data_IF_244126181076
#
_entry.id   IF_244126181076
#
_cell.length_a   1.000
_cell.length_b   1.000
_cell.length_c   1.000
_cell.angle_alpha   90.00
_cell.angle_beta   90.00
_cell.angle_gamma   90.00
#
_symmetry.space_group_name_H-M   'P 1'
#
loop_
_entity.id
_entity.type
_entity.pdbx_description
1 polymer ?
#
# COMPACT_ATOMS: atom_id res chain seq x y z
N UNK A 1 -5.21 25.69 42.13
CA UNK A 1 -4.45 24.54 41.65
C UNK A 1 -3.24 25.40 40.48
N UNK A 2 -2.70 24.59 40.52
CA UNK A 2 -1.46 25.29 39.62
C UNK A 2 -1.72 24.59 38.63
N UNK A 3 -1.08 25.33 37.42
CA UNK A 3 -1.49 25.22 35.57
C UNK A 3 -0.65 24.11 35.08
N UNK A 4 0.37 23.25 35.91
CA UNK A 4 0.89 22.05 36.16
C UNK A 4 -0.01 20.88 36.54
N UNK A 5 -1.36 20.84 37.21
CA UNK A 5 -2.05 20.49 38.05
C UNK A 5 -2.70 20.15 36.36
N UNK A 6 -3.61 20.87 36.09
CA UNK A 6 -4.73 21.52 35.58
C UNK A 6 -3.98 20.46 33.89
N UNK A 7 -2.66 21.05 33.89
CA UNK A 7 -2.12 20.32 31.93
C UNK A 7 -1.97 18.50 32.59
N UNK A 8 -1.71 18.66 33.66
CA UNK A 8 -1.59 16.89 34.23
C UNK A 8 -2.62 16.04 34.07
N UNK A 9 -3.83 16.81 34.38
CA UNK A 9 -4.81 16.26 34.36
C UNK A 9 -5.70 16.27 33.39
N UNK A 10 -5.75 17.38 32.48
CA UNK A 10 -6.24 17.40 30.95
C UNK A 10 -5.26 16.45 29.89
N UNK A 11 -4.16 15.99 30.32
CA UNK A 11 -2.99 15.18 29.60
C UNK A 11 -3.71 13.88 29.81
N UNK A 12 -4.05 13.45 31.46
CA UNK A 12 -4.13 12.32 31.53
C UNK A 12 -5.34 11.21 31.63
N UNK A 13 -6.25 12.46 31.60
CA UNK A 13 -7.92 12.04 31.23
C UNK A 13 -8.19 11.70 30.06
N UNK A 14 -7.49 12.62 28.80
CA UNK A 14 -7.08 12.67 27.41
C UNK A 14 -6.49 11.16 27.16
N UNK A 15 -5.23 10.38 27.70
CA UNK A 15 -4.57 9.35 27.59
C UNK A 15 -6.07 8.16 28.23
N UNK A 16 -6.49 8.52 29.42
CA UNK A 16 -7.43 7.47 30.04
C UNK A 16 -8.17 7.09 29.02
N UNK A 17 -9.47 8.35 28.68
CA UNK A 17 -10.19 8.09 27.57
C UNK A 17 -9.56 7.33 26.61
N UNK A 18 -8.17 8.00 25.25
CA UNK A 18 -7.64 7.78 24.42
C UNK A 18 -7.55 6.19 24.70
N UNK A 19 -6.49 5.44 26.00
CA UNK A 19 -6.58 3.76 26.34
C UNK A 19 -7.68 3.20 26.18
N UNK A 20 -9.20 3.78 26.95
CA UNK A 20 -10.29 2.87 26.91
C UNK A 20 -10.80 2.93 25.30
N UNK A 21 -10.12 3.46 24.49
CA UNK A 21 -10.87 3.55 22.61
C UNK A 21 -10.19 2.72 21.86
N UNK A 22 -8.79 2.66 22.27
CA UNK A 22 -8.27 1.66 21.71
C UNK A 22 -7.91 0.18 22.25
N UNK A 23 -8.60 0.21 23.56
CA UNK A 23 -8.92 -1.29 23.89
C UNK A 23 -10.16 -1.69 23.40
N UNK A 24 -10.68 -0.91 22.26
CA UNK A 24 -11.98 -1.70 21.37
C UNK A 24 -11.48 -2.02 20.41
N UNK A 25 -10.35 -1.22 19.83
CA UNK A 25 -9.84 -1.95 18.29
C UNK A 25 -9.25 -2.94 18.09
N UNK A 26 -9.15 -4.15 19.28
CA UNK A 26 -8.54 -5.47 19.00
C UNK A 26 -9.53 -6.37 18.68
N UNK A 27 -11.07 -6.67 18.94
CA UNK A 27 -11.90 -8.06 18.83
C UNK A 27 -11.25 -8.63 17.80
N UNK A 28 -11.05 -8.09 16.54
CA UNK A 28 -10.71 -8.94 15.48
C UNK A 28 -9.33 -9.23 15.00
N UNK A 29 -8.75 -8.52 15.77
CA UNK A 29 -6.87 -9.45 15.88
C UNK A 29 -7.12 -9.73 16.65
N UNK A 30 -7.04 -9.99 17.77
CA UNK A 30 -7.01 -11.30 19.33
C UNK A 30 -7.69 -12.16 18.73
N UNK A 31 -9.49 -12.15 17.76
CA UNK A 31 -9.91 -13.45 17.61
C UNK A 31 -8.89 -14.35 16.41
N UNK A 32 -8.19 -13.55 15.84
CA UNK A 32 -7.29 -13.76 14.75
C UNK A 32 -6.03 -14.29 15.61
N UNK A 33 -5.31 -13.73 16.21
CA UNK A 33 -4.66 -14.21 16.87
C UNK A 33 -4.90 -15.15 17.39
N UNK A 34 -5.67 -15.41 18.47
CA UNK A 34 -6.46 -16.78 18.75
C UNK A 34 -6.75 -17.62 18.10
N UNK A 35 -7.39 -17.77 17.01
CA UNK A 35 -7.54 -18.91 16.13
C UNK A 35 -6.25 -19.17 15.52
N UNK A 36 -5.03 -18.59 15.35
CA UNK A 36 -3.65 -18.53 15.00
C UNK A 36 -2.94 -19.86 15.66
N UNK A 37 -2.99 -19.06 17.41
CA UNK A 37 -2.62 -19.86 18.02
C UNK A 37 -2.95 -21.15 18.62
N UNK A 38 -4.03 -20.98 18.43
CA UNK A 38 -4.84 -22.43 18.94
C UNK A 38 -4.90 -23.55 17.47
N UNK A 39 -4.52 -23.03 16.34
CA UNK A 39 -4.06 -23.78 15.07
C UNK A 39 -5.25 -24.43 14.25
N UNK A 40 -6.40 -23.51 14.86
CA UNK A 40 -7.41 -23.35 13.76
C UNK A 40 -7.49 -22.54 12.48
N UNK A 41 -5.93 -22.32 12.14
CA UNK A 41 -5.25 -21.39 10.72
C UNK A 41 -4.34 -22.70 9.96
N UNK A 42 -4.36 -24.13 10.62
CA UNK A 42 -3.03 -24.72 10.12
C UNK A 42 -3.63 -24.92 8.85
N UNK A 43 -4.98 -25.01 8.01
CA UNK A 43 -5.23 -25.52 6.93
C UNK A 43 -5.10 -24.54 5.80
N UNK A 44 -4.69 -23.08 6.18
CA UNK A 44 -4.83 -21.66 5.74
C UNK A 44 -3.44 -21.94 4.43
N UNK A 45 -3.27 -21.58 3.44
CA UNK A 45 -2.12 -21.49 2.58
C UNK A 45 -1.26 -20.60 3.13
N UNK A 46 -1.28 -19.71 3.80
CA UNK A 46 -0.26 -19.16 4.67
C UNK A 46 -1.04 -18.67 6.39
N UNK A 47 -0.21 -18.96 7.21
CA UNK A 47 0.09 -18.95 8.41
C UNK A 47 1.29 -18.18 8.66
N UNK A 48 0.93 -16.71 9.70
CA UNK A 48 1.81 -15.87 10.28
C UNK A 48 1.20 -16.40 11.74
N UNK A 49 2.53 -16.39 12.96
CA UNK A 49 2.21 -17.05 14.01
C UNK A 49 3.09 -16.21 15.03
N UNK A 50 2.80 -15.02 15.83
CA UNK A 50 3.69 -14.04 16.48
C UNK A 50 5.02 -13.64 16.13
N UNK A 51 5.04 -13.31 14.76
CA UNK A 51 5.95 -13.06 13.43
C UNK A 51 6.67 -11.39 14.19
N UNK A 52 8.02 -11.56 14.85
CA UNK A 52 8.44 -10.64 15.29
C UNK A 52 9.36 -9.92 14.54
N UNK A 53 10.13 -8.76 14.42
CA UNK A 53 11.65 -8.50 14.00
C UNK A 53 12.10 -6.97 14.74
N UNK A 54 12.55 -7.75 15.53
CA UNK A 54 13.61 -6.56 16.25
C UNK A 54 14.33 -6.24 15.59
N UNK A 55 15.14 -5.10 15.36
CA UNK A 55 16.69 -4.15 14.75
C UNK A 55 17.10 -3.82 16.43
N UNK A 56 18.80 -3.54 16.34
CA UNK A 56 18.83 -2.44 17.19
C UNK A 56 19.76 -1.43 16.00
N UNK A 57 19.82 0.04 16.53
CA UNK A 57 20.14 1.26 16.09
C UNK A 57 20.87 1.59 17.17
N UNK A 58 22.15 1.65 16.79
CA UNK A 58 22.85 2.48 17.94
C UNK A 58 22.88 1.58 19.43
N UNK A 59 22.08 2.25 20.46
CA UNK A 59 21.95 1.71 21.80
C UNK A 59 20.38 1.33 22.09
N UNK A 60 19.53 1.84 21.00
CA UNK A 60 17.93 1.56 20.76
C UNK A 60 17.60 0.79 20.13
N UNK A 61 17.15 -0.31 21.01
CA UNK A 61 16.48 -1.28 20.18
C UNK A 61 14.68 -0.86 19.96
N UNK A 62 14.34 -1.72 19.23
CA UNK A 62 13.04 -1.81 18.31
C UNK A 62 12.42 -2.84 17.70
N UNK A 63 10.87 -2.83 17.78
CA UNK A 63 10.28 -3.64 16.67
C UNK A 63 10.17 -3.15 15.68
N UNK A 64 10.23 -3.35 14.58
CA UNK A 64 9.99 -3.47 13.01
C UNK A 64 8.80 -4.36 12.75
N UNK A 65 8.04 -5.28 13.13
CA UNK A 65 7.37 -6.11 13.03
C UNK A 65 7.07 -6.55 14.36
N UNK A 66 5.86 -6.97 14.88
CA UNK A 66 5.57 -6.94 16.70
C UNK A 66 4.29 -7.84 17.00
N UNK A 67 4.73 -9.50 16.99
CA UNK A 67 4.34 -10.20 17.18
C UNK A 67 2.65 -10.70 16.33
N UNK A 68 2.58 -10.06 15.19
CA UNK A 68 2.03 -10.05 13.96
C UNK A 68 1.44 -11.94 14.09
N UNK A 69 -0.11 -11.77 13.76
CA UNK A 69 -0.91 -13.06 13.43
C UNK A 69 -1.66 -12.93 12.87
N UNK A 70 -1.84 -13.83 11.58
CA UNK A 70 -3.06 -13.86 10.37
C UNK A 70 -2.80 -15.42 9.75
N UNK A 71 -4.14 -15.83 9.03
CA UNK A 71 -3.92 -17.06 8.19
C UNK A 71 -4.83 -16.43 7.03
N UNK A 72 -3.84 -17.08 6.12
CA UNK A 72 -4.70 -16.70 4.83
C UNK A 72 -5.38 -17.39 3.91
N UNK A 73 -6.48 -17.98 3.95
CA UNK A 73 -7.35 -19.27 3.39
C UNK A 73 -6.43 -18.99 1.89
N UNK A 74 -6.56 -20.09 1.16
CA UNK A 74 -6.70 -19.87 -0.29
C UNK A 74 -7.93 -19.39 -1.04
N UNK A 75 -7.25 -18.52 -2.51
CA UNK A 75 -8.10 -18.21 -3.13
C UNK A 75 -8.64 -16.74 -2.43
N UNK A 76 -7.87 -16.37 -1.15
CA UNK A 76 -7.98 -14.72 -0.64
C UNK A 76 -7.09 -13.96 -1.12
N UNK A 77 -7.64 -12.57 -1.12
CA UNK A 77 -6.46 -11.40 -1.49
C UNK A 77 -6.22 -10.73 0.05
N UNK A 78 -5.38 -10.83 0.71
CA UNK A 78 -4.90 -10.50 1.42
C UNK A 78 -4.33 -8.80 1.76
N UNK A 79 -4.73 -8.09 2.07
CA UNK A 79 -4.20 -6.70 2.31
C UNK A 79 -3.34 -6.11 3.10
N UNK A 80 -1.65 -5.83 2.98
CA UNK A 80 -1.17 -5.04 4.51
C UNK A 80 -1.44 -3.52 4.00
N UNK A 81 -2.05 -2.51 4.87
CA UNK A 81 -2.34 -1.25 4.59
C UNK A 81 -1.74 -0.68 5.62
N UNK A 82 -0.59 0.50 5.60
CA UNK A 82 0.04 1.39 6.58
C UNK A 82 0.63 1.88 5.73
N UNK A 83 1.53 3.17 6.49
CA UNK A 83 2.52 3.70 5.89
C UNK A 83 3.84 3.60 6.20
N UNK A 84 4.60 4.64 5.14
CA UNK A 84 6.05 4.15 5.46
C UNK A 84 6.38 3.90 6.26
N UNK A 85 7.31 2.79 6.94
CA UNK A 85 8.23 2.55 8.33
C UNK A 85 7.26 1.53 9.25
N UNK A 86 5.82 1.64 8.58
CA UNK A 86 4.87 0.56 9.53
C UNK A 86 5.86 -0.67 9.72
N UNK A 87 6.20 -1.20 9.32
CA UNK A 87 6.62 -2.50 9.16
C UNK A 87 6.35 -3.47 7.87
N UNK A 88 6.03 -2.79 6.91
CA UNK A 88 5.58 -4.26 5.99
C UNK A 88 6.02 -4.85 4.77
N UNK A 89 7.12 -4.02 4.38
CA UNK A 89 8.60 -4.47 3.55
C UNK A 89 9.02 -5.58 4.81
N UNK A 90 9.55 -5.25 6.04
CA UNK A 90 9.96 -6.15 6.76
C UNK A 90 9.46 -7.55 6.75
N UNK A 91 7.96 -7.66 7.21
CA UNK A 91 7.08 -8.89 7.22
C UNK A 91 7.43 -9.23 5.56
N UNK A 92 7.27 -9.18 4.73
CA UNK A 92 7.31 -9.70 3.23
C UNK A 92 9.19 -9.90 2.91
N UNK A 93 10.01 -9.54 3.88
CA UNK A 93 11.20 -9.96 3.85
C UNK A 93 11.14 -11.21 4.67
N UNK A 94 10.61 -11.09 5.51
CA UNK A 94 10.44 -12.50 6.51
C UNK A 94 9.44 -13.48 6.03
N UNK A 95 8.76 -13.65 5.39
CA UNK A 95 7.71 -14.28 4.52
C UNK A 95 8.27 -15.02 3.08
N UNK A 96 9.58 -14.09 2.57
CA UNK A 96 10.50 -14.54 1.42
C UNK A 96 11.83 -15.49 2.22
N UNK A 97 11.66 -15.45 3.41
CA UNK A 97 12.92 -15.88 4.01
C UNK A 97 13.59 -15.02 3.52
N UNK A 98 14.03 -14.07 2.99
CA UNK A 98 15.38 -12.82 2.95
C UNK A 98 15.74 -12.46 4.51
N UNK A 99 14.79 -12.04 5.15
CA UNK A 99 15.35 -12.01 6.37
C UNK A 99 14.43 -13.04 7.34
N UNK A 100 15.10 -13.07 8.56
CA UNK A 100 14.51 -14.55 9.92
C UNK A 100 14.06 -13.46 10.49
N UNK A 101 12.87 -14.21 11.34
CA UNK A 101 12.33 -13.37 11.96
C UNK A 101 13.19 -13.42 13.75
N UNK A 102 12.87 -12.34 14.43
CA UNK A 102 14.12 -12.63 15.77
C UNK A 102 12.85 -13.47 16.15
N UNK A 103 11.45 -13.33 16.71
CA UNK A 103 10.64 -14.51 17.07
C UNK A 103 9.64 -14.91 16.62
N UNK A 104 8.99 -15.53 16.70
CA UNK A 104 7.62 -16.49 16.20
C UNK A 104 8.06 -17.48 14.44
N UNK A 105 6.76 -17.75 14.00
CA UNK A 105 7.40 -18.56 12.67
C UNK A 105 6.55 -18.29 11.47
N UNK A 106 6.77 -18.26 10.53
CA UNK A 106 5.42 -18.15 9.14
C UNK A 106 5.19 -19.74 8.58
N UNK A 107 4.16 -20.15 7.93
CA UNK A 107 4.36 -21.37 7.36
C UNK A 107 3.65 -20.74 6.38
N UNK A 108 4.08 -21.60 4.92
CA UNK A 108 3.33 -21.46 3.50
C UNK A 108 2.90 -23.20 2.95
N UNK A 109 1.55 -23.51 3.06
CA UNK A 109 1.41 -24.75 2.76
C UNK A 109 1.53 -26.01 3.80
N UNK A 110 1.47 -24.98 5.25
CA UNK A 110 2.13 -25.77 6.23
C UNK A 110 3.52 -25.95 6.78
N UNK A 111 4.52 -25.74 5.68
CA UNK A 111 6.02 -25.76 5.08
C UNK A 111 6.55 -24.51 5.94
N UNK A 112 7.21 -24.35 7.13
CA UNK A 112 7.90 -23.43 7.47
C UNK A 112 8.71 -22.58 7.14
N UNK A 113 8.19 -21.53 6.79
CA UNK A 113 9.76 -20.43 6.06
C UNK A 113 10.85 -20.74 6.51
N UNK A 114 11.75 -20.96 6.01
CA UNK A 114 13.43 -21.32 6.36
C UNK A 114 14.43 -20.68 5.08
N UNK A 115 15.37 -20.12 4.71
CA UNK A 115 16.50 -19.58 4.25
C UNK A 115 16.55 -21.01 3.32
N UNK A 116 16.47 -22.03 4.24
CA UNK A 116 17.54 -23.69 3.54
C UNK A 116 16.65 -24.10 2.78
N UNK A 117 15.46 -23.84 2.08
CA UNK A 117 14.30 -24.74 1.89
C UNK A 117 14.24 -24.03 0.62
N UNK A 118 14.48 -24.30 -0.82
CA UNK A 118 14.56 -24.34 -2.25
C UNK A 118 13.10 -24.69 -2.41
N UNK A 119 12.42 -25.13 -1.76
CA UNK A 119 11.05 -25.80 -2.44
C UNK A 119 9.81 -24.29 -2.00
N UNK A 120 10.50 -23.73 -1.14
CA UNK A 120 9.52 -22.17 -0.56
C UNK A 120 9.94 -21.48 -1.94
N UNK A 121 10.49 -21.54 -3.22
CA UNK A 121 10.76 -20.14 -4.24
C UNK A 121 10.11 -20.57 -5.43
N UNK A 122 9.77 -22.11 -5.53
CA UNK A 122 8.98 -22.58 -6.14
C UNK A 122 7.05 -22.19 -6.01
N UNK A 123 6.77 -22.63 -4.79
CA UNK A 123 5.37 -22.24 -4.30
C UNK A 123 5.04 -20.67 -3.96
N UNK A 124 6.06 -19.41 -3.89
CA UNK A 124 5.68 -18.24 -3.77
C UNK A 124 6.81 -17.54 -4.51
N UNK A 125 5.15 -16.82 -5.46
CA UNK A 125 5.93 -15.36 -6.33
C UNK A 125 5.68 -14.03 -5.21
N UNK A 126 7.22 -13.68 -5.71
CA UNK A 126 7.73 -12.31 -4.72
C UNK A 126 7.90 -11.49 -5.76
N UNK A 127 6.76 -9.77 -6.05
CA UNK A 127 7.37 -8.81 -6.43
C UNK A 127 7.65 -7.69 -5.35
N UNK A 128 9.11 -7.29 -5.27
CA UNK A 128 9.84 -6.52 -3.90
C UNK A 128 9.33 -5.10 -4.53
N UNK A 129 9.38 -4.07 -3.24
CA UNK A 129 9.16 -3.03 -3.77
C UNK A 129 10.19 -2.24 -4.54
N UNK A 130 11.42 -2.31 -5.05
CA UNK A 130 12.33 -1.61 -5.30
C UNK A 130 12.31 -3.02 -6.81
N UNK A 131 12.36 -2.88 -7.83
CA UNK A 131 12.36 -3.61 -9.43
C UNK A 131 13.70 -3.75 -9.57
N UNK A 132 13.71 -5.44 -9.42
CA UNK A 132 15.04 -6.25 -9.36
C UNK A 132 15.34 -6.68 -10.52
N UNK A 133 15.37 -5.87 -11.58
CA UNK A 133 15.38 -6.13 -13.54
C UNK A 133 16.66 -5.66 -13.94
N UNK A 134 17.45 -6.79 -14.53
CA UNK A 134 18.16 -6.35 -15.38
C UNK A 134 17.93 -5.68 -16.94
N UNK A 135 18.69 -4.61 -16.71
CA UNK A 135 18.66 -3.32 -17.99
C UNK A 135 18.91 -4.02 -19.09
N UNK A 136 20.29 -4.69 -19.09
CA UNK A 136 20.69 -5.24 -20.22
C UNK A 136 19.78 -6.30 -21.17
N UNK A 137 18.97 -7.12 -20.35
CA UNK A 137 18.16 -7.90 -20.97
C UNK A 137 17.06 -7.42 -21.34
N UNK A 138 15.90 -8.16 -22.59
CA UNK A 138 14.87 -8.44 -22.89
C UNK A 138 13.95 -8.79 -21.80
N UNK A 139 12.22 -7.84 -21.86
CA UNK A 139 11.98 -8.53 -20.58
C UNK A 139 11.33 -9.97 -21.27
N UNK A 140 11.47 -10.22 -22.23
CA UNK A 140 10.88 -11.37 -22.55
C UNK A 140 12.21 -12.62 -22.50
N UNK A 141 13.29 -12.04 -22.33
CA UNK A 141 14.51 -12.94 -21.76
C UNK A 141 14.46 -13.00 -20.50
N UNK A 142 14.33 -11.95 -19.56
CA UNK A 142 14.17 -11.80 -17.88
C UNK A 142 12.75 -12.94 -17.65
N UNK A 143 11.63 -12.61 -18.58
CA UNK A 143 11.02 -13.68 -18.18
C UNK A 143 11.35 -15.02 -18.64
N UNK A 144 11.79 -15.57 -19.51
CA UNK A 144 12.53 -16.81 -19.61
C UNK A 144 13.85 -17.33 -18.72
N UNK A 145 14.66 -16.44 -18.37
CA UNK A 145 15.22 -16.61 -17.11
C UNK A 145 14.50 -16.97 -15.66
N UNK A 146 13.44 -15.98 -15.36
CA UNK A 146 12.82 -16.76 -14.27
C UNK A 146 11.52 -17.64 -13.74
N UNK A 147 11.40 -18.17 -15.33
CA UNK A 147 11.12 -19.98 -16.00
C UNK A 147 11.72 -20.71 -15.73
N UNK A 148 12.65 -20.66 -16.32
CA UNK A 148 13.96 -21.77 -15.65
C UNK A 148 14.44 -21.76 -14.13
N UNK A 149 14.73 -20.72 -13.87
CA UNK A 149 14.92 -20.51 -12.38
C UNK A 149 14.21 -21.47 -11.33
N UNK A 150 12.43 -21.42 -11.84
CA UNK A 150 11.48 -21.94 -11.17
C UNK A 150 11.24 -23.52 -11.50
N UNK A 151 12.32 -23.68 -12.58
CA UNK A 151 12.18 -25.14 -12.79
C UNK A 151 11.07 -25.66 -13.51
N UNK A 152 10.37 -24.39 -14.58
CA UNK A 152 9.27 -24.45 -15.57
C UNK A 152 9.98 -25.89 -16.47
N UNK A 153 9.12 -26.54 -16.78
CA UNK A 153 9.67 -27.66 -17.83
C UNK A 153 9.86 -27.01 -19.88
N UNK A 154 11.05 -27.39 -20.16
CA UNK A 154 11.74 -26.73 -20.94
C UNK A 154 10.66 -26.71 -22.10
N UNK A 155 9.68 -27.55 -22.45
CA UNK A 155 8.67 -27.66 -23.54
C UNK A 155 7.48 -26.33 -23.14
N UNK A 156 6.78 -26.03 -22.02
CA UNK A 156 6.02 -25.37 -21.77
C UNK A 156 6.37 -23.98 -21.40
N UNK A 157 8.01 -23.57 -21.12
CA UNK A 157 8.31 -22.42 -21.07
C UNK A 157 7.77 -21.00 -21.62
N UNK A 158 8.30 -21.42 -22.75
CA UNK A 158 7.92 -20.69 -24.32
C UNK A 158 5.91 -20.29 -24.16
N UNK A 159 5.43 -21.05 -23.94
CA UNK A 159 4.20 -20.87 -24.06
C UNK A 159 3.58 -20.17 -22.68
N UNK A 160 4.54 -20.80 -21.78
CA UNK A 160 3.99 -19.80 -20.20
C UNK A 160 4.50 -18.49 -20.52
N UNK A 161 5.52 -18.30 -21.23
CA UNK A 161 6.13 -16.74 -20.93
C UNK A 161 5.36 -15.90 -22.01
N UNK A 162 5.23 -16.12 -23.38
CA UNK A 162 3.99 -15.37 -24.29
C UNK A 162 2.55 -15.42 -23.79
N UNK A 163 1.94 -16.48 -22.64
CA UNK A 163 0.94 -16.41 -22.18
C UNK A 163 0.81 -14.84 -20.66
N UNK A 164 2.26 -14.83 -20.14
CA UNK A 164 2.04 -14.28 -19.66
C UNK A 164 2.77 -12.40 -20.12
N UNK A 165 2.86 -12.67 -20.96
CA UNK A 165 3.52 -11.49 -22.11
C UNK A 165 1.94 -10.77 -22.28
N UNK A 166 1.24 -11.64 -23.06
CA UNK A 166 -0.17 -11.53 -23.52
C UNK A 166 -1.06 -11.04 -22.43
N UNK A 167 -1.23 -11.78 -21.27
CA UNK A 167 -1.75 -11.19 -20.23
C UNK A 167 -1.99 -10.28 -19.60
N UNK A 168 -0.03 -9.69 -19.45
CA UNK A 168 -0.05 -8.51 -18.44
C UNK A 168 0.36 -7.42 -19.71
N UNK A 169 0.04 -7.06 -21.57
CA UNK A 169 0.02 -6.50 -22.25
C UNK A 169 1.38 -6.32 -22.36
N UNK A 170 2.48 -6.79 -22.34
CA UNK A 170 4.06 -6.23 -22.16
C UNK A 170 3.91 -5.93 -24.39
N UNK A 171 3.63 -4.77 -24.35
CA UNK A 171 4.01 -4.60 -25.93
C UNK A 171 5.55 -4.54 -26.28
N UNK A 172 6.28 -4.49 -25.29
CA UNK A 172 7.39 -4.19 -25.87
C UNK A 172 8.60 -5.50 -25.04
N UNK A 173 8.40 -6.16 -24.60
CA UNK A 173 8.79 -7.33 -24.71
C UNK A 173 10.21 -7.91 -24.85
N UNK A 174 10.34 -7.68 -26.61
CA UNK A 174 11.57 -7.89 -27.27
C UNK A 174 12.51 -6.27 -27.14
N UNK A 175 12.18 -5.11 -26.45
CA UNK A 175 12.84 -4.40 -26.38
C UNK A 175 13.98 -4.57 -24.90
N UNK A 176 15.30 -3.65 -25.07
CA UNK A 176 15.87 -4.06 -23.51
C UNK A 176 15.24 -2.92 -22.52
N UNK A 177 15.16 -3.99 -21.26
CA UNK A 177 14.48 -3.33 -19.87
C UNK A 177 15.12 -1.98 -19.70
N UNK A 178 16.20 -1.72 -20.37
CA UNK A 178 17.07 -0.24 -20.03
C UNK A 178 15.98 1.09 -20.55
N UNK A 179 14.93 0.51 -21.33
CA UNK A 179 14.23 1.33 -22.08
C UNK A 179 12.93 1.47 -21.53
N UNK A 180 12.23 0.74 -20.41
CA UNK A 180 11.36 0.74 -20.55
C UNK A 180 11.11 1.85 -19.19
N UNK A 181 9.79 2.38 -18.93
CA UNK A 181 9.53 3.55 -18.37
C UNK A 181 9.23 2.78 -16.87
N UNK A 182 9.23 3.64 -15.39
CA UNK A 182 9.17 2.86 -14.59
C UNK A 182 7.86 1.85 -14.36
N UNK A 183 7.01 2.16 -14.58
CA UNK A 183 5.38 1.81 -14.77
C UNK A 183 5.55 0.30 -15.52
N UNK A 184 6.31 0.24 -16.74
CA UNK A 184 6.56 -0.83 -17.53
C UNK A 184 7.65 -1.63 -16.81
N UNK A 185 8.60 -0.98 -15.95
CA UNK A 185 9.67 -2.35 -14.87
C UNK A 185 8.52 -2.97 -13.53
N UNK A 186 7.64 -2.20 -13.24
CA UNK A 186 6.71 -2.32 -12.31
C UNK A 186 6.14 -3.53 -12.76
N UNK A 187 5.16 -3.50 -13.96
CA UNK A 187 4.74 -4.63 -14.23
C UNK A 187 5.02 -5.52 -15.08
N UNK A 188 6.71 -5.36 -15.30
CA UNK A 188 7.10 -6.49 -15.59
C UNK A 188 7.59 -7.42 -14.72
N UNK A 189 7.77 -6.66 -13.11
CA UNK A 189 8.30 -7.87 -11.54
C UNK A 189 7.17 -8.18 -11.49
N UNK A 190 6.02 -7.42 -11.30
CA UNK A 190 4.49 -8.28 -11.28
C UNK A 190 4.45 -9.52 -11.80
N UNK A 191 4.58 -9.24 -13.05
CA UNK A 191 4.47 -10.46 -14.32
C UNK A 191 5.95 -11.67 -14.12
N UNK A 192 6.54 -11.36 -13.32
CA UNK A 192 7.83 -12.37 -12.92
C UNK A 192 7.08 -12.99 -11.39
N UNK A 193 6.54 -12.50 -10.67
CA UNK A 193 6.35 -12.50 -9.32
C UNK A 193 4.82 -13.57 -9.84
N UNK A 194 4.08 -13.47 -10.88
CA UNK A 194 2.93 -14.42 -11.18
C UNK A 194 3.20 -15.32 -11.88
N UNK A 195 4.99 -15.47 -12.36
CA UNK A 195 5.12 -16.41 -13.43
C UNK A 195 4.98 -17.91 -13.17
N UNK A 196 4.46 -19.04 -13.66
CA UNK A 196 4.36 -19.77 -13.27
C UNK A 196 3.12 -20.42 -12.25
N UNK A 197 2.40 -19.61 -12.25
CA UNK A 197 0.84 -19.26 -11.27
C UNK A 197 0.98 -20.23 -9.90
N UNK A 198 2.10 -19.51 -9.49
CA UNK A 198 2.46 -20.17 -7.69
C UNK A 198 1.13 -19.89 -7.11
N UNK A 199 1.24 -20.46 -6.00
CA UNK A 199 -0.61 -20.84 -4.94
C UNK A 199 -0.58 -19.67 -4.06
N UNK A 200 0.82 -19.17 -3.67
CA UNK A 200 0.67 -17.50 -3.21
C UNK A 200 1.57 -16.65 -3.63
N UNK A 201 1.23 -15.20 -4.26
CA UNK A 201 2.13 -14.25 -4.17
C UNK A 201 1.90 -13.27 -3.53
N UNK A 202 3.38 -12.90 -3.16
CA UNK A 202 3.80 -11.64 -2.32
C UNK A 202 3.82 -10.69 -3.06
N UNK A 203 3.31 -9.17 -3.66
CA UNK A 203 3.32 -8.12 -3.95
C UNK A 203 3.42 -7.24 -2.83
N UNK A 204 4.79 -6.01 -2.89
CA UNK A 204 5.34 -5.52 -2.01
C UNK A 204 5.21 -3.64 -3.02
N UNK A 205 3.80 -3.36 -2.74
CA UNK A 205 3.47 -1.82 -3.30
C UNK A 205 3.51 -2.22 -5.11
N UNK A 206 2.54 -3.11 -5.03
CA UNK A 206 2.86 -3.82 -6.79
C UNK A 206 2.11 -2.57 -7.67
N UNK A 207 1.53 -2.02 -7.87
CA UNK A 207 1.03 -0.55 -8.80
C UNK A 207 1.37 0.96 -8.68
N UNK A 208 2.64 0.94 -7.73
CA UNK A 208 3.27 2.06 -7.22
C UNK A 208 3.91 2.77 -8.67
N UNK A 209 3.87 4.14 -9.33
CA UNK A 209 4.40 4.59 -10.56
C UNK A 209 4.02 4.09 -11.74
N UNK A 210 2.41 3.31 -11.48
CA UNK A 210 1.72 3.36 -12.83
C UNK A 210 1.01 4.44 -13.53
N UNK A 211 0.21 4.46 -14.39
CA UNK A 211 -0.47 5.02 -14.70
C UNK A 211 -2.04 4.31 -14.47
N UNK A 212 -3.24 5.08 -14.16
CA UNK A 212 -4.62 4.60 -14.14
C UNK A 212 -4.85 3.55 -14.60
N UNK A 213 -4.74 3.66 -16.13
CA UNK A 213 -5.28 2.20 -16.93
C UNK A 213 -4.24 1.07 -16.53
N UNK A 214 -2.95 1.19 -16.37
CA UNK A 214 -2.19 -0.13 -16.23
C UNK A 214 -2.29 -0.58 -15.14
N UNK A 215 -2.61 0.21 -14.09
CA UNK A 215 -2.75 -0.33 -12.85
C UNK A 215 -4.21 -1.04 -12.71
N UNK A 216 -5.16 -0.31 -13.19
CA UNK A 216 -6.30 -1.11 -13.35
C UNK A 216 -6.32 -2.76 -13.69
N UNK A 217 -4.98 -2.48 -14.95
CA UNK A 217 -5.32 -3.93 -16.24
C UNK A 217 -4.25 -4.66 -15.02
N UNK A 218 -3.54 -4.63 -14.35
CA UNK A 218 -2.95 -5.41 -12.94
C UNK A 218 -4.10 -5.86 -12.30
N UNK A 219 -5.08 -4.88 -11.49
CA UNK A 219 -5.27 -5.39 -10.54
C UNK A 219 -6.83 -6.47 -11.35
N UNK A 220 -7.36 -6.32 -12.83
CA UNK A 220 -7.97 -7.14 -13.18
C UNK A 220 -7.42 -8.62 -13.33
N UNK A 221 -5.53 -8.52 -13.33
CA UNK A 221 -4.77 -9.96 -13.71
C UNK A 221 -5.10 -10.80 -11.99
N UNK A 222 -4.67 -9.79 -11.08
CA UNK A 222 -4.77 -10.05 -9.44
C UNK A 222 -6.08 -10.95 -9.10
N UNK A 223 -7.36 -10.05 -9.68
CA UNK A 223 -8.40 -10.42 -9.45
C UNK A 223 -8.84 -11.65 -10.21
N UNK A 224 -8.15 -11.98 -11.30
CA UNK A 224 -8.62 -13.26 -12.12
C UNK A 224 -7.80 -14.47 -11.66
N UNK A 225 -6.48 -13.96 -11.46
CA UNK A 225 -5.40 -14.88 -10.11
C UNK A 225 -6.24 -15.67 -9.04
N UNK A 226 -7.08 -14.65 -7.75
CA UNK A 226 -7.57 -15.05 -6.92
C UNK A 226 -8.69 -15.67 -7.38
N UNK A 227 -9.61 -15.57 -8.17
CA UNK A 227 -10.81 -16.24 -8.87
C UNK A 227 -10.33 -17.53 -9.22
N UNK A 228 -9.34 -17.91 -9.61
CA UNK A 228 -8.19 -19.32 -10.01
C UNK A 228 -7.95 -19.82 -8.56
N UNK A 229 -8.58 -19.22 -7.54
CA UNK A 229 -7.61 -20.12 -6.15
C UNK A 229 -6.19 -19.67 -5.85
N UNK A 230 -5.84 -18.89 -6.64
CA UNK A 230 -4.56 -18.28 -5.80
C UNK A 230 -4.50 -17.14 -5.22
N UNK A 231 -3.66 -17.96 -3.81
CA UNK A 231 -3.81 -16.31 -2.83
C UNK A 231 -2.58 -15.52 -2.99
N UNK A 232 -3.03 -14.17 -2.84
CA UNK A 232 -2.36 -12.99 -3.38
C UNK A 232 -2.16 -12.33 -1.87
N UNK A 233 -1.22 -12.06 -0.95
CA UNK A 233 -0.97 -11.21 -0.62
C UNK A 233 0.02 -9.71 -0.84
N UNK A 234 -0.71 -8.60 -0.93
CA UNK A 234 0.16 -7.31 -0.99
C UNK A 234 -0.16 -6.41 -0.19
N UNK A 235 1.28 -5.64 0.31
CA UNK A 235 0.93 -4.35 0.77
C UNK A 235 1.17 -3.35 -0.29
N UNK A 236 0.60 -2.30 0.40
CA UNK A 236 -0.05 -0.80 -0.14
C UNK A 236 -0.01 0.23 0.95
N UNK A 237 -0.01 1.38 0.53
CA UNK A 237 -0.07 2.50 1.34
C UNK A 237 -1.55 3.09 0.41
N UNK A 238 -2.06 2.59 -0.58
CA UNK A 238 -3.40 2.70 -1.55
C UNK A 238 -4.29 2.33 -0.88
N UNK A 239 -5.70 3.06 -0.58
CA UNK A 239 -6.60 2.70 -0.13
C UNK A 239 -7.40 2.46 -1.51
N UNK A 240 -7.13 2.96 -2.37
CA UNK A 240 -7.85 2.39 -3.47
C UNK A 240 -7.54 1.12 -4.15
N UNK A 241 -6.54 1.12 -4.27
CA UNK A 241 -5.80 -0.57 -4.14
C UNK A 241 -6.23 -1.84 -3.03
N UNK A 242 -6.28 -1.00 -1.90
CA UNK A 242 -7.20 -2.54 -0.93
C UNK A 242 -8.42 -2.68 -1.07
N UNK A 243 -8.90 -1.45 -1.18
CA UNK A 243 -10.78 -1.19 -1.33
C UNK A 243 -11.05 -2.27 -2.68
N UNK A 244 -10.42 -1.86 -3.36
CA UNK A 244 -10.77 -2.69 -5.01
C UNK A 244 -10.16 -4.09 -4.74
N UNK A 245 -9.34 -4.44 -3.97
CA UNK A 245 -8.86 -6.07 -4.60
C UNK A 245 -9.18 -6.57 -3.54
N UNK A 246 -8.78 -6.19 -2.07
CA UNK A 246 -8.71 -6.92 -0.75
C UNK A 246 -10.12 -7.50 -0.28
N UNK A 247 -10.60 -8.81 -0.18
CA UNK A 247 -11.29 -8.95 0.75
C UNK A 247 -10.91 -9.16 1.80
N UNK A 248 -9.36 -9.53 2.48
CA UNK A 248 -9.18 -8.66 3.78
C UNK A 248 -8.53 -8.37 3.59
N UNK A 249 -8.15 -7.25 4.75
CA UNK A 249 -6.58 -6.26 5.03
C UNK A 249 -6.90 -6.35 6.96
N UNK A 250 -4.93 -6.11 7.20
CA UNK A 250 -5.10 -5.37 8.37
C UNK A 250 -4.24 -4.14 8.18
N UNK A 251 -4.45 -3.12 9.04
CA UNK A 251 -4.27 -1.37 9.26
C UNK A 251 -3.13 -1.87 9.36
N UNK A 252 -1.58 -1.74 9.48
CA UNK A 252 -0.50 -1.77 10.04
C UNK A 252 0.11 -0.33 11.18
N UNK A 253 0.71 -0.42 12.11
CA UNK A 253 0.70 0.62 12.72
C UNK A 253 2.00 0.26 13.76
N UNK A 254 3.24 0.93 13.57
CA UNK A 254 4.00 0.66 14.53
C UNK A 254 4.76 -0.99 14.52
N UNK A 255 4.73 -1.58 13.47
CA UNK A 255 4.36 -2.72 13.54
C UNK A 255 3.83 -4.03 14.05
N UNK A 256 2.43 -3.30 14.49
CA UNK A 256 1.28 -4.07 14.64
C UNK A 256 0.37 -3.99 13.97
N UNK A 257 -0.79 -5.30 14.06
CA UNK A 257 -1.69 -4.95 13.57
C UNK A 257 -2.89 -4.04 14.48
N UNK A 258 -3.53 -2.98 13.61
CA UNK A 258 -4.40 -1.88 15.04
C UNK A 258 -5.96 -2.35 14.27
N UNK A 259 -6.33 -3.14 13.04
CA UNK A 259 -6.95 -3.51 12.77
C UNK A 259 -7.40 -4.70 11.87
N UNK A 260 -7.80 -5.37 11.65
CA UNK A 260 -8.26 -6.55 10.80
C UNK A 260 -10.48 -6.86 9.80
N UNK A 261 -9.73 -6.81 9.07
CA UNK A 261 -11.30 -7.02 8.19
C UNK A 261 -11.38 -6.92 6.72
N UNK A 262 -12.43 -6.84 6.38
CA UNK A 262 -12.71 -6.94 4.95
C UNK A 262 -13.19 -5.19 5.11
N UNK A 263 -12.48 -4.21 3.47
CA UNK A 263 -13.02 -3.21 3.48
C UNK A 263 -14.13 -2.37 3.69
N UNK A 264 -15.53 -2.90 3.43
CA UNK A 264 -16.50 -2.80 3.81
C UNK A 264 -16.91 -2.98 5.47
N UNK A 265 -16.22 -4.42 6.18
CA UNK A 265 -16.63 -3.84 7.72
C UNK A 265 -15.55 -2.87 8.21
N UNK A 266 -14.65 -2.84 8.22
CA UNK A 266 -13.50 -1.50 8.55
C UNK A 266 -13.77 -0.05 7.97
N UNK A 267 -14.44 0.13 7.11
CA UNK A 267 -15.17 1.55 7.10
C UNK A 267 -17.02 1.32 7.82
N UNK A 268 -17.37 0.53 7.85
CA UNK A 268 -18.50 0.35 8.63
C UNK A 268 -18.49 0.61 10.38
N UNK A 269 -17.18 -0.17 10.84
CA UNK A 269 -16.83 -0.06 12.18
C UNK A 269 -16.05 1.43 12.57
N UNK A 270 -15.41 1.97 11.84
CA UNK A 270 -14.10 3.11 11.77
C UNK A 270 -14.77 4.21 11.05
N UNK A 271 -15.62 3.81 9.97
CA UNK A 271 -16.23 5.17 9.32
C UNK A 271 -16.83 6.16 10.14
N UNK A 272 -16.73 7.85 9.69
CA UNK A 272 -17.27 8.96 10.76
C UNK A 272 -18.98 9.10 10.19
N UNK A 273 -18.98 7.72 9.02
CA UNK A 273 -20.40 8.00 8.53
C UNK A 273 -20.98 8.13 7.27
N UNK A 274 -21.68 9.12 6.36
CA UNK A 274 -22.43 9.23 5.42
C UNK A 274 -22.24 10.44 4.76
N UNK A 275 -22.04 10.49 3.68
CA UNK A 275 -21.41 11.75 2.68
C UNK A 275 -22.84 11.91 1.87
N UNK A 276 -23.60 12.87 1.91
CA UNK A 276 -24.89 12.88 1.38
C UNK A 276 -24.44 14.19 0.30
N UNK A 277 -24.53 14.24 -1.09
CA UNK A 277 -24.13 15.68 -1.95
C UNK A 277 -25.45 15.64 -2.42
N UNK A 278 -26.14 16.81 -2.42
CA UNK A 278 -27.42 17.25 -3.00
C UNK A 278 -27.27 18.14 -4.57
N UNK A 279 -27.39 17.64 -5.60
CA UNK A 279 -27.52 18.41 -7.11
C UNK A 279 -28.97 19.23 -6.97
N UNK A 280 -28.87 20.48 -7.14
CA UNK A 280 -30.21 21.56 -6.97
C UNK A 280 -30.10 22.51 -8.44
N UNK A 281 -31.08 22.39 -9.14
CA UNK A 281 -31.20 23.76 -9.96
C UNK A 281 -32.20 24.95 -9.05
N UNK A 282 -32.15 25.92 -9.22
CA UNK A 282 -32.32 27.23 -8.58
C UNK A 282 -31.96 28.03 -7.87
N UNK A 283 -32.54 29.21 -6.86
CA UNK A 283 -32.10 30.44 -5.82
C UNK A 283 -31.66 29.53 -4.84
N UNK A 284 -30.74 30.09 -4.08
CA UNK A 284 -29.70 29.96 -2.81
C UNK A 284 -31.21 29.48 -1.48
N UNK A 285 -32.12 29.91 -1.77
CA UNK A 285 -33.26 29.65 -0.47
C UNK A 285 -33.82 27.80 -0.52
N UNK A 286 -33.76 27.70 -1.52
CA UNK A 286 -34.10 26.11 -1.55
C UNK A 286 -33.25 25.53 -1.12
N UNK A 287 -31.72 25.66 -1.16
CA UNK A 287 -30.51 24.84 -0.38
C UNK A 287 -30.23 25.44 0.64
N UNK A 288 -30.66 26.53 1.47
CA UNK A 288 -31.07 26.70 2.95
C UNK A 288 -32.07 25.98 3.24
N UNK A 289 -33.09 25.90 3.32
CA UNK A 289 -34.30 24.54 3.23
C UNK A 289 -33.72 23.40 3.29
N UNK A 290 -33.45 22.65 2.59
CA UNK A 290 -32.50 21.41 2.37
C UNK A 290 -31.22 21.49 3.68
N UNK A 291 -30.86 21.86 3.95
CA UNK A 291 -29.66 22.14 4.64
C UNK A 291 -30.56 21.86 6.49
N UNK A 292 -31.42 22.96 6.38
CA UNK A 292 -32.11 22.95 7.33
C UNK A 292 -32.88 21.64 7.97
N UNK A 293 -33.69 21.25 6.81
CA UNK A 293 -34.26 20.03 7.03
C UNK A 293 -32.88 18.61 7.34
N UNK A 294 -31.92 18.77 7.14
CA UNK A 294 -30.55 17.76 7.33
C UNK A 294 -30.44 18.20 8.81
N UNK A 295 -30.45 19.19 8.93
CA UNK A 295 -29.78 19.30 10.53
C UNK A 295 -30.86 19.35 11.33
N UNK A 296 -32.50 19.23 11.29
CA UNK A 296 -33.34 19.20 11.72
C UNK A 296 -33.60 17.43 12.15
N UNK A 297 -33.46 16.71 10.74
CA UNK A 297 -33.99 15.19 10.60
C UNK A 297 -32.57 14.22 11.40
N UNK A 298 -31.24 14.82 11.04
CA UNK A 298 -30.21 13.95 11.71
C UNK A 298 -29.54 14.58 12.89
N UNK A 299 -29.40 13.71 13.38
CA UNK A 299 -28.67 14.45 14.96
C UNK A 299 -26.85 14.56 14.42
N UNK A 300 -25.78 15.84 14.94
CA UNK A 300 -25.12 15.47 14.66
C UNK A 300 -24.24 15.97 13.07
N UNK A 301 -25.44 16.57 12.23
CA UNK A 301 -25.35 16.11 11.04
C UNK A 301 -24.41 17.62 11.00
N UNK A 302 -23.37 18.03 9.80
CA UNK A 302 -22.48 18.89 9.52
C UNK A 302 -22.88 19.30 8.00
N UNK A 303 -22.57 20.54 7.68
CA UNK A 303 -22.37 20.84 6.20
C UNK A 303 -20.96 20.69 5.75
N UNK A 304 -20.31 19.98 4.89
CA UNK A 304 -19.09 20.09 4.43
C UNK A 304 -18.60 20.87 3.05
N UNK A 305 -19.52 21.26 2.18
CA UNK A 305 -19.10 22.00 1.44
C UNK A 305 -20.48 22.57 1.09
N UNK A 306 -20.64 23.76 0.57
CA UNK A 306 -21.77 24.66 0.40
C UNK A 306 -21.68 25.49 -0.94
N UNK A 307 -21.66 25.22 -2.12
CA UNK A 307 -21.52 26.32 -3.61
C UNK A 307 -22.43 26.48 -4.29
N UNK A 308 -22.30 26.67 -5.22
CA UNK A 308 -23.73 26.97 -6.19
C UNK A 308 -24.29 25.79 -7.42
N UNK A 309 -24.95 25.43 -6.93
CA UNK A 309 -25.96 24.30 -7.06
C UNK A 309 -25.93 23.02 -6.44
N UNK A 310 -24.74 22.98 -5.54
CA UNK A 310 -23.94 21.40 -4.85
C UNK A 310 -24.15 22.09 -3.41
N UNK A 311 -24.87 20.94 -2.89
CA UNK A 311 -24.49 20.79 -1.30
C UNK A 311 -24.16 19.60 -0.76
N UNK A 312 -23.28 19.61 0.27
CA UNK A 312 -22.43 18.37 1.05
C UNK A 312 -22.82 17.96 2.40
N UNK A 313 -23.43 17.54 2.71
CA UNK A 313 -23.67 16.90 4.02
C UNK A 313 -23.56 15.60 4.86
N UNK A 314 -22.23 15.92 5.55
CA UNK A 314 -21.98 14.90 6.34
C UNK A 314 -22.65 14.86 7.73
N UNK A 315 -23.02 13.21 7.51
CA UNK A 315 -24.45 12.76 8.22
C UNK A 315 -23.24 11.38 9.66
N UNK A 316 -23.04 11.71 10.95
CA UNK A 316 -22.46 11.22 11.34
C UNK A 316 -23.26 9.35 11.37
N UNK A 317 -22.52 8.48 11.84
CA UNK A 317 -22.33 7.40 11.93
C UNK A 317 -23.29 6.96 13.27
N UNK A 318 -24.90 6.99 13.23
CA UNK A 318 -25.46 7.04 14.42
C UNK A 318 -26.79 6.23 13.90
N UNK A 319 -28.30 6.04 14.57
CA UNK A 319 -29.02 5.30 14.14
C UNK A 319 -29.67 5.18 12.99
N UNK A 320 -29.26 6.43 12.08
CA UNK A 320 -30.09 6.68 10.74
C UNK A 320 -29.02 5.55 9.70
N UNK A 321 -29.66 4.29 9.17
CA UNK A 321 -29.21 3.57 7.85
C UNK A 321 -29.06 4.40 6.56
N UNK A 322 -28.30 3.64 5.54
CA UNK A 322 -28.33 4.50 4.60
C UNK A 322 -29.92 4.67 4.08
N UNK A 323 -30.15 3.26 4.40
CA UNK A 323 -31.74 3.26 4.13
C UNK A 323 -32.82 4.63 4.22
N UNK A 324 -32.51 4.95 5.37
CA UNK A 324 -33.37 6.10 6.02
C UNK A 324 -32.58 7.04 5.57
N UNK A 325 -31.45 7.45 5.03
CA UNK A 325 -31.32 8.86 4.33
C UNK A 325 -31.73 8.69 3.09
N UNK A 326 -32.28 7.78 2.27
CA UNK A 326 -32.80 7.75 0.96
C UNK A 326 -34.18 7.92 1.27
N UNK A 327 -34.94 7.41 2.02
CA UNK A 327 -36.25 7.59 2.40
C UNK A 327 -36.13 8.94 2.57
N UNK A 328 -35.57 10.11 3.70
CA UNK A 328 -35.86 11.10 4.10
C UNK A 328 -35.59 11.73 2.03
N UNK A 329 -34.75 11.61 1.71
CA UNK A 329 -34.40 12.17 0.59
C UNK A 329 -34.94 12.34 -0.87
N UNK A 330 -35.86 11.21 -0.74
CA UNK A 330 -36.72 11.05 -1.69
C UNK A 330 -38.40 11.89 -1.36
N UNK A 331 -38.71 11.99 -0.12
CA UNK A 331 -39.20 12.87 0.49
C UNK A 331 -39.34 14.38 -0.14
N UNK A 332 -38.14 15.23 0.00
CA UNK A 332 -37.65 16.52 -0.21
C UNK A 332 -37.26 16.55 -1.32
N UNK A 333 -36.91 15.72 -2.03
CA UNK A 333 -36.81 16.11 -3.91
C UNK A 333 -37.66 16.63 -4.12
N UNK A 334 -38.87 16.18 -4.51
CA UNK A 334 -40.01 16.78 -5.42
C UNK A 334 -40.51 18.55 -4.77
N UNK A 335 -40.53 18.34 -3.41
CA UNK A 335 -40.78 19.64 -2.59
C UNK A 335 -39.51 21.16 -2.76
N UNK A 336 -38.02 20.20 -3.16
CA UNK A 336 -37.33 21.55 -3.24
C UNK A 336 -36.25 21.59 -4.36
N UNK A 337 -36.71 21.05 -5.11
CA UNK A 337 -36.47 20.71 -7.02
C UNK A 337 -35.33 20.39 -6.80
N UNK A 338 -34.69 19.07 -5.60
CA UNK A 338 -33.73 18.35 -6.15
C UNK A 338 -33.19 17.56 -6.96
N UNK A 339 -32.32 18.08 -8.51
CA UNK A 339 -32.22 17.42 -9.81
C UNK A 339 -31.74 15.75 -9.10
N UNK A 340 -30.82 15.79 -8.02
CA UNK A 340 -30.24 14.18 -7.99
C UNK A 340 -29.40 14.54 -6.68
N UNK A 341 -28.85 13.22 -6.38
CA UNK A 341 -28.43 13.17 -4.87
C UNK A 341 -27.59 11.59 -4.84
N UNK A 342 -26.52 11.82 -4.93
CA UNK A 342 -25.80 10.83 -3.78
C UNK A 342 -25.60 10.50 -2.44
N UNK A 343 -25.45 9.56 -2.18
CA UNK A 343 -25.07 9.31 -0.50
C UNK A 343 -24.03 7.96 -0.97
N UNK A 344 -22.40 8.37 -0.30
CA UNK A 344 -21.71 7.28 -0.50
C UNK A 344 -21.28 7.35 1.28
N UNK A 345 -20.42 6.43 1.60
CA UNK A 345 -19.88 6.11 2.94
C UNK A 345 -18.52 7.00 2.87
N UNK A 346 -17.90 7.09 4.15
CA UNK A 346 -16.16 7.77 3.97
C UNK A 346 -15.49 6.47 3.64
N UNK A 347 -14.79 7.08 2.92
CA UNK A 347 -13.73 6.11 2.11
C UNK A 347 -12.82 5.31 3.27
N UNK A 348 -12.11 4.53 2.89
CA UNK A 348 -11.23 3.84 3.62
C UNK A 348 -9.68 4.42 4.46
N UNK A 349 -9.71 5.63 3.36
CA UNK A 349 -8.62 7.21 3.88
C UNK A 349 -9.23 7.72 5.17
N UNK A 350 -10.26 7.78 5.08
CA UNK A 350 -10.76 8.27 6.41
C UNK A 350 -10.63 7.91 7.50
N UNK A 351 -11.00 6.09 7.66
CA UNK A 351 -11.03 5.12 8.77
C UNK A 351 -9.21 5.21 8.84
N UNK A 352 -8.39 5.30 7.47
CA UNK A 352 -6.71 5.00 7.80
C UNK A 352 -6.21 6.41 8.70
N UNK A 353 -6.81 7.65 8.21
CA UNK A 353 -6.06 8.81 8.87
C UNK A 353 -6.24 9.15 10.67
N UNK A 354 -7.60 7.93 11.10
CA UNK A 354 -7.71 7.81 12.28
C UNK A 354 -6.51 6.81 13.07
N UNK A 355 -5.76 6.03 12.29
CA UNK A 355 -4.83 5.07 12.73
C UNK A 355 -3.58 5.60 12.82
N UNK A 356 -3.11 6.46 11.72
CA UNK A 356 -2.16 7.26 11.33
C UNK A 356 -1.46 8.48 12.33
N UNK A 357 -2.81 8.76 12.69
CA UNK A 357 -2.09 9.72 14.21
C UNK A 357 -1.89 9.27 15.24
N UNK A 358 -1.75 7.52 15.50
CA UNK A 358 -0.84 6.84 16.44
C UNK A 358 0.65 6.22 15.72
N UNK A 359 0.72 6.74 14.64
CA UNK A 359 1.97 6.18 14.16
C UNK A 359 2.91 7.13 14.79
N UNK A 360 4.38 7.03 15.31
CA UNK A 360 5.14 7.33 15.93
C UNK A 360 6.03 7.58 14.70
N UNK A 361 6.61 8.66 13.97
CA UNK A 361 7.53 9.12 13.46
C UNK A 361 9.03 8.95 14.12
N UNK A 362 9.76 8.03 14.27
CA UNK A 362 10.48 7.13 14.89
C UNK A 362 11.85 8.31 15.11
N UNK A 363 11.32 9.42 14.82
CA UNK A 363 12.33 10.54 15.28
C UNK A 363 11.64 11.49 16.42
N UNK A 364 12.01 11.47 17.58
CA UNK A 364 11.68 12.21 18.63
C UNK A 364 12.63 13.27 18.28
N UNK A 365 12.18 14.97 18.42
CA UNK A 365 13.15 16.10 18.62
C UNK A 365 14.05 15.21 19.41
N UNK A 366 14.82 15.56 19.92
CA UNK A 366 16.42 15.89 20.65
C UNK A 366 16.04 17.18 20.68
N UNK A 367 15.32 17.50 21.81
CA UNK A 367 15.12 19.09 22.55
C UNK A 367 16.65 18.99 23.43
N UNK A 368 17.25 19.33 23.09
CA UNK A 368 18.49 20.45 23.36
C UNK A 368 18.00 21.30 24.00
N UNK A 369 17.60 21.52 25.11
CA UNK A 369 18.16 22.30 26.45
C UNK A 369 19.05 22.85 26.39
N UNK A 370 19.68 24.02 25.96
CA UNK A 370 20.89 24.47 26.09
C UNK A 370 20.64 26.00 26.53
N UNK A 371 20.17 26.06 27.97
CA UNK A 371 20.50 27.22 28.83
C UNK A 371 21.74 27.80 28.94
N UNK A 372 21.56 29.30 28.80
CA UNK A 372 22.90 30.47 28.99
C UNK A 372 24.27 30.16 28.79
N UNK A 373 24.43 31.60 27.83
CA UNK A 373 25.37 32.51 28.15
C UNK A 373 26.51 32.69 27.62
N UNK A 374 26.88 33.86 26.55
CA UNK A 374 28.57 34.16 26.95
C UNK A 374 29.31 34.47 25.84
N UNK A 375 28.85 35.62 24.91
CA UNK A 375 29.81 36.52 24.00
C UNK A 375 31.20 35.64 23.70
N UNK A 376 31.14 36.55 22.31
CA UNK A 376 32.37 37.76 21.61
C UNK A 376 33.86 36.77 20.69
N UNK A 377 33.74 36.63 19.11
CA UNK A 377 34.62 37.11 18.12
C UNK A 377 35.22 35.90 17.58
N UNK A 378 34.85 36.23 16.33
CA UNK A 378 36.36 36.11 15.30
C UNK A 378 36.28 35.07 14.66
N UNK A 379 36.07 35.75 13.22
CA UNK A 379 36.22 34.93 12.15
C UNK A 379 36.38 33.48 11.58
N UNK A 380 36.01 33.17 10.35
CA UNK A 380 36.50 32.72 9.27
C UNK A 380 35.82 31.90 8.69
N UNK A 381 35.92 31.85 7.53
CA UNK A 381 34.94 30.84 6.10
C UNK A 381 36.17 30.29 5.76
N UNK A 382 35.60 29.03 5.88
CA UNK A 382 36.80 28.08 4.59
C UNK A 382 35.39 26.93 4.57
N UNK A 383 35.27 27.17 2.94
CA UNK A 383 34.45 25.95 2.01
C UNK A 383 34.86 24.28 2.33
N UNK A 384 34.08 23.72 2.73
CA UNK A 384 34.27 21.82 2.87
C UNK A 384 33.25 21.29 2.47
N UNK A 385 33.58 20.81 1.17
CA UNK A 385 33.14 19.63 0.24
C UNK A 385 32.32 18.86 0.94
N UNK A 386 31.23 18.21 0.44
CA UNK A 386 30.39 16.94 0.91
C UNK A 386 31.01 16.06 0.13
N UNK A 387 31.74 15.08 1.19
CA UNK A 387 32.62 13.83 0.69
C UNK A 387 31.52 13.09 0.79
N UNK A 388 30.77 12.12 -0.16
CA UNK A 388 29.69 10.88 -0.30
C UNK A 388 30.31 9.61 0.10
N UNK A 389 29.85 9.64 1.33
CA UNK A 389 30.21 7.76 1.63
C UNK A 389 29.84 6.76 1.19
N UNK A 390 30.69 6.48 -0.17
CA UNK A 390 30.43 5.17 -0.67
C UNK A 390 30.98 4.05 0.22
N UNK A 391 30.69 3.46 0.40
CA UNK A 391 31.41 2.39 1.71
C UNK A 391 31.48 0.84 0.52
N UNK A 392 33.03 0.32 0.18
CA UNK A 392 33.36 -0.53 -0.47
C UNK A 392 33.26 -1.98 -0.07
N UNK A 393 32.55 -2.19 0.07
CA UNK A 393 32.68 -4.14 -0.11
C UNK A 393 31.99 -4.93 -0.96
N UNK A 394 32.36 -5.45 -1.90
CA UNK A 394 32.16 -6.44 -3.11
C UNK A 394 33.43 -6.32 -3.89
N UNK A 395 34.39 -6.69 -3.72
CA UNK A 395 35.90 -7.01 -4.33
C UNK A 395 35.45 -8.45 -4.96
N UNK A 396 35.32 -8.73 -5.93
CA UNK A 396 35.51 -9.80 -6.83
C UNK A 396 36.66 -10.16 -7.00
N UNK A 397 37.16 -11.20 -6.72
CA UNK A 397 38.72 -11.67 -7.25
C UNK A 397 37.96 -12.47 -8.06
N UNK A 398 38.70 -12.31 -9.44
CA UNK A 398 38.41 -12.84 -10.55
C UNK A 398 40.05 -13.02 -11.35
N UNK A 399 40.86 -13.49 -10.94
CA UNK A 399 41.96 -13.87 -11.46
C UNK A 399 41.35 -14.30 -13.00
N UNK A 400 42.05 -14.03 -13.90
CA UNK A 400 42.39 -14.32 -15.47
C UNK A 400 41.41 -13.05 -16.66
N UNK A 401 41.74 -12.11 -16.93
CA UNK A 401 42.53 -11.74 -18.18
C UNK A 401 43.75 -10.76 -18.31
N UNK A 402 44.85 -11.01 -18.67
CA UNK A 402 46.20 -9.78 -19.22
C UNK A 402 45.70 -8.50 -20.28
N UNK A 403 45.74 -7.80 -20.15
CA UNK A 403 46.12 -6.06 -20.22
C UNK A 403 45.87 -6.35 -21.94
N UNK A 404 45.38 -5.49 -22.90
CA UNK A 404 45.83 -4.88 -23.81
C UNK A 404 44.64 -3.46 -23.87
N UNK A 405 45.62 -1.95 -23.90
CA UNK A 405 45.31 -0.76 -24.63
C UNK A 405 45.16 -0.95 -25.92
N UNK A 406 43.91 -0.22 -26.29
CA UNK A 406 44.27 0.75 -27.31
C UNK A 406 42.82 1.78 -27.67
N UNK A 407 42.73 2.93 -28.14
CA UNK A 407 42.08 3.58 -28.90
C UNK A 407 40.71 3.97 -29.21
N UNK A 408 40.44 4.83 -29.04
CA UNK A 408 39.14 5.71 -29.59
C UNK A 408 38.40 6.16 -31.16
N UNK A 409 37.89 6.34 -32.41
CA UNK A 409 36.95 7.09 -31.54
C UNK A 409 35.36 7.01 -31.41
N UNK A 410 34.61 8.16 -31.10
CA UNK A 410 33.24 8.68 -30.86
C UNK A 410 32.84 8.71 -32.67
N UNK A 411 31.72 8.92 -33.29
CA UNK A 411 31.08 9.42 -34.65
C UNK A 411 29.55 10.18 -33.92
N UNK A 412 29.61 11.07 -34.08
CA UNK A 412 28.20 12.06 -34.40
C UNK A 412 27.56 11.56 -35.77
N UNK A 413 26.42 11.33 -35.40
CA UNK A 413 25.60 11.92 -37.00
C UNK A 413 24.57 12.56 -36.62
N UNK A 414 24.37 13.98 -37.11
CA UNK A 414 23.51 14.68 -36.98
C UNK A 414 22.66 14.85 -38.20
N UNK A 415 21.66 14.56 -38.61
CA UNK A 415 20.72 15.07 -40.08
C UNK A 415 19.26 15.44 -39.61
N UNK A 416 18.92 16.57 -39.42
CA UNK A 416 17.89 17.13 -39.01
C UNK A 416 17.58 17.52 -40.90
N UNK A 417 16.45 16.99 -41.48
CA UNK A 417 15.60 17.71 -42.60
C UNK A 417 13.89 17.60 -42.05
N UNK A 418 12.93 18.76 -41.95
CA UNK A 418 12.27 19.04 -42.38
C UNK A 418 10.99 18.44 -42.84
N UNK A 419 9.56 18.13 -41.93
CA UNK A 419 8.44 17.73 -42.86
C UNK A 419 7.09 17.57 -41.83
N UNK A 420 7.15 18.41 -40.88
CA UNK A 420 6.19 19.20 -40.60
C UNK A 420 4.57 19.08 -41.30
N UNK A 421 3.88 19.02 -40.82
CA UNK A 421 2.70 19.45 -41.15
C UNK A 421 1.20 18.23 -40.82
N UNK A 422 0.79 18.50 -39.86
CA UNK A 422 -0.69 17.86 -38.84
C UNK A 422 -1.65 19.26 -38.97
N UNK A 423 -3.02 19.63 -39.15
CA UNK A 423 -3.80 18.14 -38.78
C UNK A 423 -4.76 18.44 -39.46
N UNK A 424 -6.44 17.69 -39.10
CA UNK A 424 -7.62 18.31 -38.36
C UNK A 424 -8.54 16.92 -38.64
N UNK A 425 -9.14 17.08 -37.49
CA UNK A 425 -10.60 17.03 -36.69
C UNK A 425 -11.87 15.98 -38.16
N UNK A 426 -12.47 14.78 -37.49
CA UNK A 426 -14.48 14.88 -37.44
C UNK A 426 -14.81 14.27 -37.00
N UNK A 427 -15.48 15.30 -36.14
CA UNK A 427 -16.67 14.61 -35.18
C UNK A 427 -18.43 14.47 -36.09
N UNK A 428 -18.67 13.84 -36.20
CA UNK A 428 -20.35 13.80 -35.77
C UNK A 428 -20.77 12.70 -36.91
N UNK A 429 -21.25 11.52 -35.88
CA UNK A 429 -23.34 11.61 -35.35
C UNK A 429 -23.38 11.36 -34.33
#
# INVERSE_FOLDING_TARGET
>A
MSKSTVIWFILHFRTKRHEEELEYLDAAVSNERTRVNSGYAKDDILVINNLTKEYTRGRREFNAVDHICVGVPRGECFGLLGENGAGKTTSFRMLTGDLLPTEGEATIKGHRISRADASIGQEVGYCPQEDALDGCLTGREMLHCYARLRGLPADSRKYVVDDVIKKFGLKEADKSIHHYSGGMKRKLSVAIAMLGEPPVVLLDEPTTGMDPNTRRHVWNILLAAVKNQQSVVLSSHSMEECDALCTRLAVMVNGEFKCLGSPQQLKNLYGDGYIVTVYMSGLSTNKVRVRDFFLSTFHGCRTREDHHGVLQIEIPKGRSSVSDIFVQLEQIKHQYNIMHYSVSQTTLDNVFLNFVRYQNDGVVPEIYESSSEGSTSGDTWTEGSSEAFANPHYAYNNEGFTTEKDSLPVRYIDYNKDGRHSPLYATKM
#
